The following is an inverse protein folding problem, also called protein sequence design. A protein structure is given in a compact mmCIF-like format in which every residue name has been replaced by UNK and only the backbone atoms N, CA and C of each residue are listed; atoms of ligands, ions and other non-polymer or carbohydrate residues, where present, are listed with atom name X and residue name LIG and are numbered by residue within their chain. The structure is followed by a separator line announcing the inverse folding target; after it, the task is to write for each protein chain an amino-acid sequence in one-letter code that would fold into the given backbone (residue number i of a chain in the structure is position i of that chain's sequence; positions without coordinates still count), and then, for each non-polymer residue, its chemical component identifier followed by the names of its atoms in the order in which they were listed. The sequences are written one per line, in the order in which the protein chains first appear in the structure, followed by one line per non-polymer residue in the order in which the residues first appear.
data_IF_228365163850
#
_entry.id   IF_228365163850
#
_cell.length_a   1.000
_cell.length_b   1.000
_cell.length_c   1.000
_cell.angle_alpha   90.00
_cell.angle_beta   90.00
_cell.angle_gamma   90.00
#
_symmetry.space_group_name_H-M   'P 1'
#
loop_
_entity.id
_entity.type
_entity.pdbx_description
1 polymer ?
#
# COMPACT_ATOMS: atom_id res chain seq x y z
N UNK A 1 -18.49 22.22 13.71
CA UNK A 1 -17.40 22.62 14.44
C UNK A 1 -18.24 23.31 15.72
N UNK A 2 -18.86 24.28 15.90
CA UNK A 2 -19.67 24.24 17.05
C UNK A 2 -20.47 23.33 17.95
N UNK A 3 -21.14 22.39 17.20
CA UNK A 3 -21.80 20.78 17.66
C UNK A 3 -20.78 20.49 18.61
N UNK A 4 -19.60 20.11 17.79
CA UNK A 4 -18.37 19.68 18.60
C UNK A 4 -18.23 20.37 19.79
N UNK A 5 -18.11 20.88 19.75
CA UNK A 5 -17.34 22.21 20.37
C UNK A 5 -18.08 22.15 22.40
N UNK A 6 -19.71 22.38 21.99
CA UNK A 6 -20.66 21.87 22.70
C UNK A 6 -20.47 20.53 23.68
N UNK A 7 -20.50 20.06 22.81
CA UNK A 7 -20.71 18.13 23.50
C UNK A 7 -19.37 18.05 23.84
N UNK A 8 -17.92 18.75 23.60
CA UNK A 8 -16.82 18.19 24.42
C UNK A 8 -16.60 19.11 25.47
N UNK A 9 -17.42 20.45 25.59
CA UNK A 9 -17.43 21.15 27.01
C UNK A 9 -17.67 20.50 28.25
N UNK A 10 -19.22 19.62 27.63
CA UNK A 10 -19.83 18.96 28.46
C UNK A 10 -19.79 17.81 28.97
N UNK A 11 -18.90 17.15 28.55
CA UNK A 11 -18.70 15.73 28.71
C UNK A 11 -17.32 15.56 29.37
N UNK A 12 -17.33 15.04 30.17
CA UNK A 12 -16.15 14.49 31.47
C UNK A 12 -15.41 13.70 30.82
N UNK A 13 -15.46 13.00 29.79
CA UNK A 13 -14.78 12.24 28.88
C UNK A 13 -14.13 12.95 27.94
N UNK A 14 -12.85 12.39 27.46
CA UNK A 14 -12.39 12.81 26.13
C UNK A 14 -13.31 12.29 25.15
N UNK A 15 -13.00 13.65 23.97
CA UNK A 15 -14.09 13.60 22.77
C UNK A 15 -12.73 13.04 21.96
N UNK A 16 -13.01 12.29 20.86
CA UNK A 16 -12.16 12.49 19.38
C UNK A 16 -12.95 12.29 17.70
N UNK A 17 -12.83 13.02 16.98
CA UNK A 17 -13.24 13.72 16.23
C UNK A 17 -12.89 13.07 14.32
N UNK A 18 -13.76 12.81 13.59
CA UNK A 18 -13.39 12.54 12.22
C UNK A 18 -14.07 13.54 11.87
N UNK A 19 -13.85 14.82 11.00
CA UNK A 19 -14.74 15.24 10.41
C UNK A 19 -15.37 16.22 11.02
N UNK A 20 -15.30 16.44 12.65
CA UNK A 20 -16.53 16.89 13.57
C UNK A 20 -15.72 18.66 13.33
N UNK A 21 -14.69 19.11 13.23
CA UNK A 21 -14.10 20.20 13.44
C UNK A 21 -13.16 20.28 14.29
N UNK A 22 -12.35 21.58 15.28
CA UNK A 22 -10.82 21.01 15.42
C UNK A 22 -10.95 21.38 17.94
N UNK A 23 -12.41 21.75 16.95
CA UNK A 23 -12.76 21.42 18.82
C UNK A 23 -12.93 20.14 19.97
N UNK A 24 -13.19 18.86 19.18
CA UNK A 24 -12.60 17.77 20.23
C UNK A 24 -11.44 17.19 20.76
N UNK A 25 -10.80 17.13 21.77
CA UNK A 25 -10.20 17.10 22.56
C UNK A 25 -8.88 16.27 21.56
N UNK A 26 -9.55 15.33 20.93
CA UNK A 26 -8.26 14.47 20.07
C UNK A 26 -8.74 14.21 18.37
N UNK A 27 -8.23 13.86 17.50
CA UNK A 27 -8.52 13.86 16.12
C UNK A 27 -7.94 12.41 15.79
N UNK A 28 -9.16 11.65 14.84
CA UNK A 28 -8.75 10.30 14.38
C UNK A 28 -8.48 10.58 12.90
N UNK A 29 -7.94 9.73 12.01
CA UNK A 29 -7.90 10.17 10.65
C UNK A 29 -7.42 8.02 9.99
N UNK A 30 -8.25 7.77 8.64
CA UNK A 30 -7.67 6.61 8.38
C UNK A 30 -6.58 7.05 7.56
N UNK A 31 -6.09 5.47 7.86
CA UNK A 31 -4.17 6.10 6.83
C UNK A 31 -4.04 5.96 5.86
N UNK A 32 -5.18 5.36 4.90
CA UNK A 32 -5.22 5.73 3.60
C UNK A 32 -5.75 6.86 2.95
N UNK A 33 -6.42 7.70 3.72
CA UNK A 33 -6.87 9.09 3.08
C UNK A 33 -6.08 9.91 3.35
N UNK A 34 -4.82 9.76 4.11
CA UNK A 34 -4.26 10.85 4.75
C UNK A 34 -2.60 10.36 3.63
N UNK A 35 -1.86 8.89 3.50
CA UNK A 35 -1.41 8.48 2.34
C UNK A 35 -2.08 8.53 0.44
N UNK A 36 -3.38 8.99 0.58
CA UNK A 36 -3.39 8.80 -0.75
C UNK A 36 -3.55 7.18 -1.17
N UNK A 37 -3.98 6.48 -0.90
CA UNK A 37 -4.08 4.95 -1.43
C UNK A 37 -5.14 5.01 -2.62
N UNK A 38 -6.03 5.46 -2.62
CA UNK A 38 -7.13 5.64 -2.54
C UNK A 38 -8.18 7.05 -2.98
N UNK A 39 -8.87 6.85 -4.49
CA UNK A 39 -9.64 8.47 -4.40
C UNK A 39 -10.85 8.28 -4.97
N UNK A 40 -11.93 8.89 -4.36
CA UNK A 40 -11.74 10.29 -3.73
C UNK A 40 -10.54 10.41 -2.72
N UNK A 41 -10.17 11.24 -2.22
CA UNK A 41 -9.90 12.07 -0.41
C UNK A 41 -11.69 12.28 0.10
N UNK A 42 -11.65 11.49 1.03
CA UNK A 42 -12.99 12.49 1.68
C UNK A 42 -12.80 13.83 2.14
N UNK A 43 -13.49 14.59 2.17
CA UNK A 43 -13.58 16.24 3.04
C UNK A 43 -13.08 16.81 4.02
N UNK A 44 -13.00 15.70 5.11
CA UNK A 44 -12.49 15.44 6.14
C UNK A 44 -11.15 15.59 6.28
N UNK A 45 -10.55 14.59 4.85
CA UNK A 45 -9.16 14.57 5.38
C UNK A 45 -8.34 15.13 4.33
N UNK A 46 -6.68 15.87 4.94
CA UNK A 46 -5.94 16.36 4.05
C UNK A 46 -5.14 15.34 3.55
N UNK A 47 -4.41 15.41 2.05
CA UNK A 47 -3.74 14.48 1.08
C UNK A 47 -2.48 14.62 1.66
N UNK A 48 -1.50 14.03 2.96
CA UNK A 48 0.14 14.35 3.49
C UNK A 48 1.06 13.98 1.84
N UNK A 49 0.43 12.69 1.32
CA UNK A 49 1.23 11.53 -0.06
C UNK A 49 0.50 11.26 -0.83
N UNK A 50 0.39 11.07 -2.03
CA UNK A 50 0.03 10.22 -2.92
C UNK A 50 0.86 9.08 -3.48
N UNK A 51 0.08 8.05 -2.54
CA UNK A 51 1.26 6.45 -2.06
C UNK A 51 0.67 5.85 -3.39
N UNK A 52 -0.58 5.83 -3.97
CA UNK A 52 -1.16 5.50 -5.44
C UNK A 52 -0.61 5.68 -6.42
N UNK A 53 0.00 6.67 -6.71
CA UNK A 53 1.04 7.24 -7.90
C UNK A 53 2.25 6.41 -7.41
N UNK A 54 2.84 6.17 -6.43
CA UNK A 54 4.59 5.22 -6.40
C UNK A 54 3.99 4.20 -6.57
N UNK A 55 3.26 3.57 -6.42
CA UNK A 55 2.63 2.02 -6.43
C UNK A 55 2.21 2.19 -8.01
N UNK A 56 1.40 2.66 -8.39
CA UNK A 56 1.22 2.55 -9.91
C UNK A 56 2.64 2.47 -10.60
N UNK A 57 3.70 3.53 -10.38
CA UNK A 57 4.96 3.42 -10.85
C UNK A 57 5.43 2.10 -10.78
N UNK A 58 5.91 2.08 -9.41
CA UNK A 58 6.49 0.47 -8.89
C UNK A 58 6.21 -0.90 -10.08
N UNK A 59 4.95 -1.28 -9.90
CA UNK A 59 3.86 -1.71 -10.57
C UNK A 59 4.07 -1.66 -12.44
N UNK A 60 3.84 -0.81 -12.92
CA UNK A 60 4.49 -0.14 -14.35
C UNK A 60 6.08 -0.66 -14.47
N UNK A 61 6.95 -0.29 -13.37
CA UNK A 61 8.60 -0.96 -14.04
C UNK A 61 8.96 -2.12 -14.05
N UNK A 62 8.11 -2.84 -13.02
CA UNK A 62 8.13 -4.57 -12.81
C UNK A 62 7.15 -5.09 -14.13
N UNK A 63 6.19 -4.78 -14.55
CA UNK A 63 5.40 -5.19 -15.82
C UNK A 63 6.39 -5.38 -16.66
N UNK A 64 7.38 -3.73 -17.05
CA UNK A 64 7.91 -3.56 -17.95
C UNK A 64 9.49 -4.83 -17.95
N UNK A 65 10.01 -4.81 -17.08
CA UNK A 65 11.13 -5.25 -16.65
C UNK A 65 10.60 -7.07 -17.00
N UNK A 66 9.71 -7.17 -16.40
CA UNK A 66 8.62 -8.92 -16.95
C UNK A 66 8.67 -9.42 -18.29
N UNK A 67 8.22 -8.07 -19.03
CA UNK A 67 7.64 -8.36 -20.58
C UNK A 67 9.25 -8.37 -21.42
N UNK A 68 10.31 -7.16 -20.76
CA UNK A 68 11.71 -7.00 -21.16
C UNK A 68 12.54 -7.94 -21.27
N UNK A 69 12.09 -8.64 -20.13
CA UNK A 69 13.02 -10.11 -19.23
C UNK A 69 14.39 -9.31 -18.79
N UNK A 70 13.92 -8.13 -18.49
CA UNK A 70 15.18 -7.76 -17.63
C UNK A 70 15.16 -8.02 -16.05
N UNK A 71 13.78 -8.07 -15.89
CA UNK A 71 13.60 -9.04 -14.51
C UNK A 71 13.02 -10.68 -14.94
N UNK A 72 13.58 -11.76 -13.74
CA UNK A 72 14.16 -11.37 -13.02
C UNK A 72 15.99 -11.61 -13.31
N UNK A 73 16.29 -10.96 -12.36
CA UNK A 73 18.43 -11.24 -12.55
C UNK A 73 18.13 -12.58 -11.43
N UNK A 74 20.11 -12.95 -11.98
CA UNK A 74 20.86 -13.73 -11.29
C UNK A 74 20.38 -14.42 -9.93
N UNK A 75 20.05 -12.75 -9.07
CA UNK A 75 20.26 -12.91 -8.00
C UNK A 75 18.65 -13.38 -7.02
N UNK A 76 17.70 -13.05 -8.30
CA UNK A 76 16.36 -13.45 -7.86
C UNK A 76 16.04 -14.78 -8.40
N UNK A 77 16.61 -15.79 -9.25
CA UNK A 77 16.54 -16.76 -9.53
C UNK A 77 17.54 -17.89 -8.68
N UNK A 78 16.95 -19.39 -8.38
CA UNK A 78 17.41 -20.37 -7.72
C UNK A 78 18.51 -21.20 -9.07
N UNK A 79 19.18 -21.52 -8.90
CA UNK A 79 19.76 -22.71 -9.83
C UNK A 79 19.56 -23.80 -9.27
N UNK A 80 19.38 -25.05 -10.04
CA UNK A 80 19.61 -26.52 -10.06
C UNK A 80 20.67 -27.10 -10.15
N UNK A 81 21.05 -28.05 -9.05
CA UNK A 81 22.50 -28.69 -9.21
C UNK A 81 22.24 -29.69 -10.11
N UNK A 82 23.48 -29.93 -11.21
CA UNK A 82 24.03 -30.05 -12.00
C UNK A 82 23.27 -31.58 -12.18
N UNK A 83 23.16 -32.42 -10.84
CA UNK A 83 22.73 -33.72 -10.51
C UNK A 83 21.02 -33.66 -11.20
N UNK A 84 20.29 -32.88 -10.53
CA UNK A 84 19.29 -32.86 -10.56
C UNK A 84 18.84 -32.51 -12.04
N UNK A 85 19.51 -31.11 -12.63
CA UNK A 85 19.22 -31.08 -14.45
C UNK A 85 19.74 -32.24 -15.11
N UNK A 86 20.92 -33.24 -14.90
CA UNK A 86 20.92 -34.16 -15.72
C UNK A 86 19.69 -35.25 -15.74
N UNK A 87 19.27 -35.67 -14.50
CA UNK A 87 18.07 -36.44 -14.18
C UNK A 87 16.68 -36.00 -15.12
N UNK A 88 16.41 -34.98 -15.28
CA UNK A 88 15.44 -34.10 -15.63
C UNK A 88 15.72 -34.43 -17.31
N UNK A 89 16.86 -34.16 -17.80
CA UNK A 89 17.38 -34.06 -19.18
C UNK A 89 17.18 -35.70 -19.63
N UNK A 90 17.55 -36.36 -18.81
CA UNK A 90 17.49 -38.25 -19.39
C UNK A 90 15.68 -38.23 -19.28
N UNK A 91 14.99 -38.26 -18.35
CA UNK A 91 13.66 -38.60 -18.32
C UNK A 91 12.95 -37.98 -19.17
N UNK A 92 13.20 -36.71 -19.92
CA UNK A 92 12.74 -36.04 -21.09
C UNK A 92 12.86 -36.72 -22.15
N UNK A 93 13.87 -37.24 -22.38
CA UNK A 93 14.69 -37.45 -23.93
C UNK A 93 14.11 -39.53 -23.93
N UNK A 94 13.23 -40.12 -22.94
CA UNK A 94 12.49 -41.18 -22.73
C UNK A 94 11.21 -41.43 -23.08
N UNK A 95 10.62 -40.30 -23.31
CA UNK A 95 9.14 -40.08 -24.01
C UNK A 95 9.53 -39.58 -25.06
#
# INVERSE_FOLDING_TARGET
EEISEIITKELKIPTIGIGAGRFCDGQIIVLHDIIGLYKPTPRHARLYRDVHKDILKAVREYSNEVRTKSFPQNENITHLTEEILKKIRENRNKR
#
